data_IF_949755994127
#
_entry.id   IF_949755994127
#
_cell.length_a   1.000
_cell.length_b   1.000
_cell.length_c   1.000
_cell.angle_alpha   90.00
_cell.angle_beta   90.00
_cell.angle_gamma   90.00
#
_symmetry.space_group_name_H-M   'P 1'
#
loop_
_entity.id
_entity.type
_entity.pdbx_description
1 polymer ?
#
# COMPACT_ATOMS: atom_id res chain seq x y z
N UNK A 1 7.45 11.77 -15.37
CA UNK A 1 8.18 10.40 -15.30
C UNK A 1 9.37 10.24 -15.49
N UNK A 2 10.12 9.49 -14.99
CA UNK A 2 11.86 9.10 -14.56
C UNK A 2 12.24 8.17 -15.48
N UNK A 3 13.46 7.95 -16.18
CA UNK A 3 13.48 6.81 -16.54
C UNK A 3 13.78 5.24 -15.93
N UNK A 4 13.62 5.38 -14.19
CA UNK A 4 13.54 3.94 -13.80
C UNK A 4 12.18 3.07 -13.92
N UNK A 5 11.04 4.46 -13.93
CA UNK A 5 9.69 3.92 -14.47
C UNK A 5 9.51 3.41 -15.30
N UNK A 6 9.96 4.16 -16.37
CA UNK A 6 9.42 3.59 -18.23
C UNK A 6 11.05 2.06 -18.78
N UNK A 7 11.68 2.31 -17.75
CA UNK A 7 12.95 0.68 -17.71
C UNK A 7 11.39 -0.05 -17.00
N UNK A 8 11.33 0.02 -16.26
CA UNK A 8 10.53 -1.09 -15.50
C UNK A 8 8.99 -1.61 -16.20
N UNK A 9 8.48 -0.68 -17.45
CA UNK A 9 7.24 -1.08 -17.77
C UNK A 9 7.81 -1.53 -19.40
N UNK A 10 8.20 -0.58 -19.88
CA UNK A 10 8.74 -1.32 -21.03
C UNK A 10 10.04 -2.37 -21.38
N UNK A 11 10.83 -2.67 -20.12
CA UNK A 11 11.89 -3.67 -20.17
C UNK A 11 10.82 -5.14 -20.12
N UNK A 12 11.25 -5.73 -20.83
CA UNK A 12 9.91 -6.81 -21.57
C UNK A 12 10.70 -7.59 -20.81
N UNK A 13 11.87 -7.54 -19.85
CA UNK A 13 11.93 -9.20 -19.35
C UNK A 13 10.65 -10.22 -18.55
N UNK A 14 10.77 -11.10 -19.16
CA UNK A 14 9.68 -12.21 -19.10
C UNK A 14 8.35 -12.10 -19.06
N UNK A 15 8.30 -11.13 -20.37
CA UNK A 15 6.86 -10.76 -20.90
C UNK A 15 5.79 -10.75 -19.94
N UNK A 16 5.94 -9.77 -19.30
CA UNK A 16 5.59 -9.17 -18.01
C UNK A 16 4.18 -8.63 -18.19
N UNK A 17 4.42 -7.64 -19.41
CA UNK A 17 3.29 -6.86 -19.98
C UNK A 17 3.12 -7.02 -21.32
N UNK A 18 2.09 -7.29 -21.74
CA UNK A 18 1.86 -7.45 -22.85
C UNK A 18 1.30 -5.80 -23.85
N UNK A 19 0.62 -5.22 -22.98
CA UNK A 19 1.06 -3.74 -22.95
C UNK A 19 0.32 -2.86 -22.31
N UNK A 20 0.52 -1.82 -22.47
CA UNK A 20 1.63 -0.57 -21.59
C UNK A 20 1.34 0.42 -22.02
N UNK A 21 0.57 1.59 -21.43
CA UNK A 21 -0.40 2.99 -22.02
C UNK A 21 0.42 4.21 -21.19
N UNK A 22 1.11 4.79 -20.94
CA UNK A 22 1.26 5.92 -20.44
C UNK A 22 0.01 7.53 -20.46
N UNK A 23 -0.94 7.12 -19.64
CA UNK A 23 -2.43 8.01 -20.11
C UNK A 23 -2.14 9.33 -19.85
N UNK A 24 -0.93 10.07 -19.51
CA UNK A 24 -0.48 11.25 -19.20
C UNK A 24 0.08 11.25 -20.55
N UNK A 25 0.64 10.60 -21.42
CA UNK A 25 1.79 10.72 -22.79
C UNK A 25 0.41 10.74 -24.05
N UNK A 26 -0.50 10.48 -23.56
CA UNK A 26 -1.90 10.43 -24.98
C UNK A 26 -2.53 11.03 -24.77
N UNK A 27 -2.30 12.65 -24.98
CA UNK A 27 -3.82 13.80 -24.87
C UNK A 27 -4.58 13.43 -25.37
N UNK A 28 -4.96 13.11 -26.92
CA UNK A 28 -5.52 12.94 -27.92
C UNK A 28 -6.96 11.57 -27.24
N UNK A 29 -6.21 10.75 -26.71
CA UNK A 29 -7.04 9.65 -25.95
C UNK A 29 -8.44 10.15 -25.16
N UNK A 30 -9.82 9.83 -25.68
CA UNK A 30 -11.15 10.32 -24.61
C UNK A 30 -10.91 9.56 -24.02
N UNK A 31 -11.98 10.05 -22.70
CA UNK A 31 -12.57 8.92 -21.59
C UNK A 31 -13.49 8.16 -22.19
N UNK A 32 -13.98 8.48 -23.23
CA UNK A 32 -15.27 7.35 -23.49
C UNK A 32 -14.70 6.47 -24.88
N UNK A 33 -12.68 6.08 -25.29
CA UNK A 33 -12.72 5.51 -25.63
C UNK A 33 -11.79 4.57 -24.63
N UNK A 34 -11.18 5.37 -23.32
CA UNK A 34 -10.49 4.21 -22.11
C UNK A 34 -11.46 3.68 -21.07
N UNK A 35 -12.42 4.44 -20.97
CA UNK A 35 -13.43 3.35 -19.98
C UNK A 35 -13.81 2.13 -20.53
N UNK A 36 -13.71 1.56 -21.65
CA UNK A 36 -14.20 0.68 -22.87
C UNK A 36 -13.25 0.16 -22.52
N UNK A 37 -11.92 -0.01 -22.18
CA UNK A 37 -10.52 -0.95 -21.96
C UNK A 37 -10.07 -1.39 -21.12
N UNK A 38 -10.33 -0.48 -20.30
CA UNK A 38 -9.94 0.03 -18.43
C UNK A 38 -11.33 0.03 -17.68
N UNK A 39 -11.77 -0.96 -17.26
CA UNK A 39 -13.14 -0.88 -16.47
C UNK A 39 -13.21 -0.21 -15.15
N UNK A 40 -12.32 -0.41 -14.76
CA UNK A 40 -11.88 0.16 -12.88
C UNK A 40 -10.64 1.52 -12.87
N UNK A 41 -10.86 1.79 -14.14
CA UNK A 41 -10.12 3.13 -14.30
C UNK A 41 -10.95 4.34 -13.88
N UNK A 42 -10.55 4.89 -12.33
CA UNK A 42 -11.00 6.53 -11.86
C UNK A 42 -11.05 7.50 -12.70
N UNK A 43 -12.44 7.98 -13.06
CA UNK A 43 -12.52 9.16 -13.85
C UNK A 43 -11.65 10.05 -13.59
N UNK A 44 -11.49 10.27 -12.15
CA UNK A 44 -10.64 11.27 -11.33
C UNK A 44 -9.31 11.39 -11.66
N UNK A 45 -9.12 9.76 -11.80
CA UNK A 45 -7.37 9.67 -12.63
C UNK A 45 -6.92 10.15 -13.72
N UNK A 46 -8.00 9.36 -14.68
CA UNK A 46 -8.07 10.21 -16.37
C UNK A 46 -7.97 11.51 -16.45
N UNK A 47 -8.76 12.27 -15.52
CA UNK A 47 -8.99 13.80 -15.35
C UNK A 47 -7.10 14.24 -14.94
N UNK A 48 -7.11 14.20 -14.03
CA UNK A 48 -5.55 14.11 -13.59
C UNK A 48 -4.38 13.97 -14.84
N UNK A 49 -4.45 12.65 -15.47
CA UNK A 49 -3.11 12.57 -16.52
C UNK A 49 -3.48 13.52 -17.53
N UNK A 50 -4.45 14.71 -17.27
CA UNK A 50 -4.65 16.01 -18.33
C UNK A 50 -4.02 17.28 -18.21
N UNK A 51 -3.54 17.06 -17.02
CA UNK A 51 -2.84 18.24 -16.06
C UNK A 51 -1.33 18.57 -15.94
N UNK A 52 -0.97 19.18 -15.79
CA UNK A 52 0.83 19.15 -15.65
C UNK A 52 1.31 18.34 -14.58
N UNK A 53 2.46 17.86 -14.94
CA UNK A 53 3.23 16.98 -13.79
C UNK A 53 3.06 17.64 -12.35
N UNK A 54 3.56 19.05 -12.31
CA UNK A 54 3.88 19.85 -11.08
C UNK A 54 1.97 19.74 -10.61
N UNK A 55 1.17 19.49 -11.48
CA UNK A 55 -0.31 20.28 -10.50
C UNK A 55 -0.91 18.98 -10.61
N UNK A 56 -0.34 17.36 -11.20
CA UNK A 56 -0.84 16.31 -10.66
C UNK A 56 0.02 16.06 -9.11
N UNK A 57 1.04 16.29 -9.02
CA UNK A 57 1.56 16.69 -7.91
C UNK A 57 1.13 17.00 -6.26
N UNK A 58 0.76 18.41 -6.67
CA UNK A 58 0.25 19.51 -6.06
C UNK A 58 -1.50 18.69 -5.69
N UNK A 59 -2.40 18.30 -6.59
CA UNK A 59 -3.73 18.29 -6.18
C UNK A 59 -3.69 16.54 -5.33
N UNK A 60 -2.45 15.48 -5.85
CA UNK A 60 -2.76 14.19 -5.32
C UNK A 60 -2.03 14.30 -3.71
N UNK A 61 -1.36 15.41 -3.42
CA UNK A 61 -0.64 15.51 -1.79
C UNK A 61 -2.02 16.13 -1.46
N UNK A 62 -2.65 17.13 -1.87
CA UNK A 62 -3.63 18.16 -1.05
C UNK A 62 -5.00 16.85 -0.65
N UNK A 63 -5.06 16.16 -1.78
CA UNK A 63 -6.19 14.94 -1.44
C UNK A 63 -5.64 14.08 -0.96
N UNK A 64 -4.76 13.47 -0.69
CA UNK A 64 -3.87 12.81 0.71
C UNK A 64 -3.92 13.45 1.71
N UNK A 65 -3.44 14.72 2.01
CA UNK A 65 -3.83 15.20 3.51
C UNK A 65 -5.33 15.77 3.69
N UNK A 66 -6.28 15.93 2.65
CA UNK A 66 -7.57 15.77 3.05
C UNK A 66 -7.89 14.62 3.63
N UNK A 67 -8.33 13.59 3.30
CA UNK A 67 -8.40 11.69 3.24
C UNK A 67 -7.54 11.55 4.44
N UNK A 68 -6.37 11.55 4.82
CA UNK A 68 -6.30 10.91 5.86
C UNK A 68 -5.86 11.71 7.06
N UNK A 69 -6.75 11.55 8.53
CA UNK A 69 -6.71 11.38 9.05
C UNK A 69 -5.28 12.90 9.83
N UNK A 70 -5.53 13.50 10.31
CA UNK A 70 -4.60 14.48 10.38
C UNK A 70 -3.62 13.95 11.50
N UNK A 71 -2.34 13.67 11.24
CA UNK A 71 -1.29 12.84 12.51
C UNK A 71 -0.04 13.82 12.48
N UNK A 72 0.18 14.04 13.64
CA UNK A 72 1.16 15.33 13.96
C UNK A 72 2.99 15.22 13.70
N UNK A 73 2.70 13.80 13.34
CA UNK A 73 4.12 13.10 13.30
C UNK A 73 4.26 12.51 11.91
N UNK A 74 3.08 12.11 10.70
CA UNK A 74 3.43 11.28 10.44
C UNK A 74 3.09 12.67 8.93
N UNK A 75 2.20 13.39 8.64
CA UNK A 75 2.11 14.42 7.76
C UNK A 75 3.31 15.33 7.51
N UNK A 76 4.29 15.58 8.35
CA UNK A 76 5.37 16.07 7.72
C UNK A 76 6.15 14.73 6.95
N UNK A 77 6.11 13.74 6.98
CA UNK A 77 6.81 12.93 6.40
C UNK A 77 5.99 12.88 5.16
N UNK A 78 4.57 13.14 4.99
CA UNK A 78 4.04 12.89 3.80
C UNK A 78 4.40 14.02 3.21
N UNK A 79 4.45 15.20 3.77
CA UNK A 79 4.97 16.71 3.04
C UNK A 79 6.10 15.99 2.04
N UNK A 80 7.31 15.90 2.91
CA UNK A 80 8.64 15.49 2.51
C UNK A 80 8.65 14.34 1.28
N UNK A 81 7.96 13.54 1.61
CA UNK A 81 7.70 12.32 0.19
C UNK A 81 7.28 13.18 -0.95
N UNK A 82 6.00 14.01 -1.10
CA UNK A 82 5.82 14.59 -2.18
C UNK A 82 5.91 15.67 -2.54
N UNK A 83 7.33 16.45 -1.58
CA UNK A 83 8.32 16.92 -2.30
C UNK A 83 9.26 16.79 -3.17
N UNK A 84 9.75 15.53 -2.68
CA UNK A 84 10.73 13.93 -3.63
C UNK A 84 10.28 13.96 -5.16
N UNK A 85 8.64 13.98 -5.26
CA UNK A 85 8.19 13.61 -6.27
C UNK A 85 8.57 14.41 -7.86
N UNK A 86 9.10 13.73 -8.63
CA UNK A 86 8.84 14.63 -9.88
C UNK A 86 7.92 14.85 -11.10
N UNK A 87 6.85 13.72 -10.62
CA UNK A 87 5.71 13.41 -11.71
C UNK A 87 4.86 12.25 -10.58
N UNK A 88 3.44 12.49 -10.88
CA UNK A 88 2.79 11.44 -10.59
C UNK A 88 2.07 11.03 -11.66
N UNK A 89 2.08 9.69 -12.21
CA UNK A 89 1.97 9.70 -13.64
C UNK A 89 0.34 8.11 -13.62
N UNK A 90 -0.19 8.39 -14.61
CA UNK A 90 -1.48 6.86 -14.55
C UNK A 90 -0.80 6.29 -15.51
N UNK A 91 -0.35 5.27 -15.37
CA UNK A 91 -0.15 3.86 -16.57
C UNK A 91 -1.00 2.62 -16.25
N UNK A 92 -1.63 2.34 -17.68
CA UNK A 92 -2.59 1.36 -17.88
C UNK A 92 -2.08 0.17 -18.24
N UNK A 93 -2.08 -0.94 -17.74
CA UNK A 93 -0.83 -2.39 -18.27
C UNK A 93 -1.79 -3.25 -18.23
N UNK A 94 -1.66 -4.48 -19.65
CA UNK A 94 -2.38 -4.95 -19.94
C UNK A 94 -1.09 -6.54 -19.63
N UNK A 95 -1.49 -7.45 -18.57
CA UNK A 95 -0.78 -8.73 -18.40
C UNK A 95 -1.00 -9.77 -18.99
N UNK A 96 -2.28 -10.46 -19.72
CA UNK A 96 -2.34 -11.41 -20.30
C UNK A 96 -3.42 -10.97 -21.42
N UNK A 97 -3.28 -11.24 -22.79
CA UNK A 97 -3.81 -11.25 -23.55
C UNK A 97 -5.40 -11.83 -23.71
N UNK A 98 -6.17 -10.62 -23.84
CA UNK A 98 -7.87 -10.51 -23.66
C UNK A 98 -8.55 -10.24 -22.71
N UNK A 99 -7.82 -9.79 -21.37
CA UNK A 99 -7.98 -9.03 -20.46
C UNK A 99 -7.98 -7.68 -20.46
N UNK A 100 -8.79 -6.92 -19.59
CA UNK A 100 -9.09 -5.44 -19.19
C UNK A 100 -7.19 -4.57 -19.01
N UNK A 101 -7.33 -3.40 -19.09
CA UNK A 101 -6.45 -2.55 -18.98
C UNK A 101 -6.22 -2.73 -17.39
N UNK A 102 -5.44 -3.11 -16.69
CA UNK A 102 -5.43 -2.58 -14.98
C UNK A 102 -4.73 -0.75 -14.99
N UNK A 103 -5.44 -0.25 -14.20
CA UNK A 103 -4.55 1.03 -13.82
C UNK A 103 -4.04 0.99 -12.79
N UNK A 104 -2.95 1.45 -12.74
CA UNK A 104 -2.24 2.16 -11.84
C UNK A 104 -1.69 3.61 -11.61
N UNK A 105 -1.84 4.23 -10.27
CA UNK A 105 -1.42 5.53 -10.40
C UNK A 105 0.05 5.14 -9.69
N UNK A 106 1.41 6.32 -10.73
CA UNK A 106 2.67 6.05 -10.65
C UNK A 106 3.00 7.60 -9.64
N UNK A 107 3.98 6.76 -8.17
CA UNK A 107 4.35 8.11 -7.65
C UNK A 107 6.07 8.02 -8.32
N UNK A 108 6.33 8.76 -8.85
CA UNK A 108 8.10 8.71 -9.76
C UNK A 108 8.44 9.55 -8.70
N UNK A 109 9.89 9.36 -8.38
CA UNK A 109 10.89 10.10 -7.04
C UNK A 109 11.89 11.31 -8.50
N UNK A 110 12.12 12.16 -7.91
CA UNK A 110 12.91 13.23 -9.17
C UNK A 110 14.46 12.97 -9.01
N UNK A 111 14.91 11.71 -8.14
CA UNK A 111 16.46 11.12 -8.23
C UNK A 111 16.57 10.14 -8.33
N UNK A 112 15.54 9.54 -8.97
CA UNK A 112 15.43 7.84 -9.80
C UNK A 112 15.68 6.90 -8.67
N UNK A 113 15.58 7.29 -7.66
CA UNK A 113 16.38 5.80 -6.90
C UNK A 113 15.01 5.28 -7.01
N UNK A 114 13.70 5.56 -6.36
CA UNK A 114 12.92 4.26 -6.42
C UNK A 114 11.62 4.85 -7.03
N UNK A 115 10.09 4.28 -7.16
CA UNK A 115 8.79 4.61 -7.77
C UNK A 115 7.68 3.80 -6.18
N UNK A 116 7.00 4.76 -6.71
CA UNK A 116 5.74 4.01 -6.07
C UNK A 116 4.39 3.74 -6.86
N UNK A 117 3.09 2.81 -6.18
CA UNK A 117 2.20 1.89 -7.64
C UNK A 117 1.47 2.02 -6.42
N UNK A 118 0.27 2.70 -7.09
CA UNK A 118 -1.06 2.44 -6.07
C UNK A 118 -2.14 1.88 -7.10
N UNK A 119 -2.80 1.21 -6.23
CA UNK A 119 -4.23 1.04 -7.01
C UNK A 119 -5.24 1.79 -6.76
N UNK A 120 -6.45 1.57 -8.04
CA UNK A 120 -7.95 1.96 -7.81
C UNK A 120 -8.05 2.32 -6.10
N UNK A 121 -9.30 2.94 -5.98
CA UNK A 121 -9.50 3.20 -4.75
C UNK A 121 -10.87 2.01 -4.33
N UNK A 122 -11.06 1.57 -3.27
CA UNK A 122 -12.17 0.86 -2.56
C UNK A 122 -13.09 2.33 -2.33
N UNK A 123 -14.20 1.58 -3.08
CA UNK A 123 -15.77 2.63 -2.73
C UNK A 123 -16.25 2.22 -1.42
N UNK A 124 -16.90 2.73 -0.87
CA UNK A 124 -17.56 3.01 0.48
C UNK A 124 -18.38 1.33 0.04
N UNK A 125 -18.41 0.35 -0.34
CA UNK A 125 -19.12 -0.84 -0.04
C UNK A 125 -17.97 -1.62 0.27
N UNK A 126 -17.05 -1.89 -0.64
CA UNK A 126 -16.30 -2.77 -0.20
C UNK A 126 -15.52 -2.30 1.14
N UNK A 127 -15.25 -0.86 1.56
CA UNK A 127 -14.72 -0.77 2.61
C UNK A 127 -15.79 -1.15 4.27
N UNK A 128 -17.29 -1.11 3.51
CA UNK A 128 -17.92 -1.95 4.44
C UNK A 128 -17.78 -3.21 4.64
N UNK A 129 -17.84 -4.09 3.03
CA UNK A 129 -17.55 -5.34 3.65
C UNK A 129 -16.90 -5.99 4.17
N UNK A 130 -15.30 -4.90 4.05
CA UNK A 130 -14.14 -5.27 4.56
C UNK A 130 -14.28 -5.51 6.02
N UNK A 131 -15.11 -4.23 6.83
CA UNK A 131 -15.39 -4.21 7.81
C UNK A 131 -16.03 -4.75 8.88
N UNK A 132 -17.05 -5.53 7.81
CA UNK A 132 -17.95 -6.80 8.46
C UNK A 132 -17.64 -7.83 8.30
N UNK A 133 -16.38 -8.41 7.30
CA UNK A 133 -15.57 -10.03 7.27
C UNK A 133 -14.50 -9.74 8.49
N UNK A 134 -13.42 -8.66 8.82
CA UNK A 134 -12.86 -8.53 9.65
C UNK A 134 -13.27 -8.81 11.54
N UNK A 135 -14.82 -8.83 11.62
CA UNK A 135 -15.07 -8.58 12.80
C UNK A 135 -14.18 -7.66 13.90
N UNK A 136 -13.45 -7.01 13.85
CA UNK A 136 -12.87 -6.17 14.07
C UNK A 136 -12.87 -4.69 14.19
N UNK A 137 -12.33 -3.43 15.06
CA UNK A 137 -12.47 -2.30 14.92
C UNK A 137 -11.05 -1.64 13.91
N UNK A 138 -10.84 -1.90 12.82
CA UNK A 138 -10.01 -1.20 11.99
C UNK A 138 -9.66 -0.25 11.90
N UNK A 139 -8.14 0.52 12.04
CA UNK A 139 -7.72 1.96 12.11
C UNK A 139 -8.68 2.54 10.85
N UNK A 140 -8.89 3.96 11.68
CA UNK A 140 -9.85 4.55 10.78
C UNK A 140 -8.62 5.63 9.54
N UNK A 141 -7.57 5.60 10.15
CA UNK A 141 -6.38 6.32 9.06
C UNK A 141 -5.94 4.96 7.76
N UNK A 142 -5.96 3.60 8.36
CA UNK A 142 -6.08 2.73 7.08
C UNK A 142 -6.93 2.94 6.22
N UNK A 143 -8.24 2.91 6.56
CA UNK A 143 -9.92 2.80 5.92
C UNK A 143 -9.78 3.67 5.02
N UNK A 144 -9.37 5.02 5.54
CA UNK A 144 -8.96 6.38 4.87
C UNK A 144 -8.29 6.50 3.55
N UNK A 145 -6.82 5.62 3.83
CA UNK A 145 -6.14 5.20 3.10
C UNK A 145 -6.47 4.46 1.85
N UNK A 146 -7.21 3.15 2.21
CA UNK A 146 -7.95 2.65 1.32
C UNK A 146 -8.70 2.88 -0.05
N UNK A 147 -9.67 4.54 0.45
CA UNK A 147 -10.05 5.40 -0.39
C UNK A 147 -9.02 6.18 -1.09
N UNK A 148 -7.83 5.55 -1.02
CA UNK A 148 -6.98 6.43 -2.00
C UNK A 148 -6.67 5.38 -2.35
N UNK A 149 -6.16 4.14 -2.41
CA UNK A 149 -5.59 3.01 -2.67
C UNK A 149 -5.78 1.71 -2.30
N UNK A 150 -6.30 0.98 -3.10
CA UNK A 150 -6.81 -0.29 -2.73
C UNK A 150 -5.42 -1.18 -3.22
N UNK A 151 -4.68 -1.22 -2.15
CA UNK A 151 -2.86 -2.04 -2.86
C UNK A 151 -2.27 -0.81 -3.29
N UNK A 152 -0.95 -0.55 -2.55
CA UNK A 152 0.10 0.34 -2.60
C UNK A 152 1.58 -0.23 -2.12
N UNK A 153 2.52 -0.16 -3.16
CA UNK A 153 3.64 -0.66 -3.36
C UNK A 153 4.89 -0.29 -3.87
N UNK A 154 6.39 -0.59 -3.66
CA UNK A 154 7.22 -0.17 -4.30
C UNK A 154 7.82 -0.85 -5.56
N UNK A 155 8.34 -0.02 -6.29
CA UNK A 155 8.76 -1.09 -7.03
C UNK A 155 8.15 -2.04 -8.26
N UNK A 156 8.65 -3.25 -8.00
CA UNK A 156 7.91 -4.88 -8.27
C UNK A 156 6.70 -5.07 -7.24
N UNK A 157 7.16 -4.55 -6.19
CA UNK A 157 6.56 -5.15 -4.76
C UNK A 157 5.21 -4.28 -4.13
N UNK A 158 3.77 -5.11 -4.80
CA UNK A 158 2.69 -4.60 -4.39
C UNK A 158 2.79 -4.03 -2.96
N UNK A 159 3.02 -5.25 -2.21
CA UNK A 159 3.28 -5.18 -0.64
C UNK A 159 2.20 -5.27 0.16
N UNK A 160 1.82 -3.76 -0.02
CA UNK A 160 0.05 -3.57 0.71
C UNK A 160 -1.14 -4.63 -0.05
N UNK A 161 -1.79 -5.55 0.82
CA UNK A 161 -2.68 -5.99 1.09
C UNK A 161 -4.15 -5.33 0.08
N UNK A 162 -4.73 -5.81 -0.98
CA UNK A 162 -6.00 -5.20 -1.67
C UNK A 162 -7.23 -5.70 -0.70
N UNK A 163 -7.95 -4.83 -0.12
CA UNK A 163 -9.07 -4.94 0.80
C UNK A 163 -9.90 -6.65 0.12
N UNK A 164 -9.63 -6.90 0.13
CA UNK A 164 -10.50 -8.13 -0.77
C UNK A 164 -9.69 -9.66 -0.54
N UNK A 165 -8.40 -9.15 -0.68
CA UNK A 165 -7.48 -10.26 -0.12
C UNK A 165 -7.06 -10.73 1.48
N UNK A 166 -7.78 -9.33 2.25
CA UNK A 166 -7.26 -9.53 3.48
C UNK A 166 -7.49 -10.74 4.35
N UNK A 167 -8.91 -11.19 4.01
CA UNK A 167 -9.01 -12.49 4.98
C UNK A 167 -8.36 -13.61 4.19
N UNK A 168 -8.19 -13.46 3.27
CA UNK A 168 -7.28 -14.85 2.65
C UNK A 168 -5.92 -14.76 3.20
N UNK A 169 -5.23 -13.42 3.47
CA UNK A 169 -4.22 -13.50 4.36
C UNK A 169 -4.10 -13.50 5.56
N UNK A 170 -5.27 -13.19 6.24
CA UNK A 170 -5.46 -13.62 7.87
C UNK A 170 -5.27 -14.90 7.80
N UNK A 171 -6.04 -15.79 6.76
CA UNK A 171 -5.68 -17.55 7.31
C UNK A 171 -4.69 -17.88 6.51
N UNK A 172 -3.66 -17.38 6.09
CA UNK A 172 -2.80 -17.30 5.75
C UNK A 172 -1.43 -17.56 6.75
N UNK A 173 -1.56 -16.41 7.44
CA UNK A 173 -0.48 -15.80 8.45
C UNK A 173 -1.13 -17.18 9.84
N UNK A 174 -2.23 -17.12 9.95
CA UNK A 174 -3.42 -18.42 11.11
C UNK A 174 -2.36 -19.72 10.68
N UNK A 175 -2.18 -20.26 9.22
CA UNK A 175 -1.53 -21.52 8.84
C UNK A 175 -0.33 -21.30 8.88
N UNK A 176 0.33 -20.08 8.81
CA UNK A 176 1.90 -20.41 8.75
C UNK A 176 2.16 -20.31 10.23
N UNK A 177 1.04 -20.01 11.23
CA UNK A 177 1.82 -19.79 12.73
C UNK A 177 1.26 -21.66 13.01
N UNK A 178 0.02 -22.16 13.41
CA UNK A 178 -0.38 -23.35 13.18
C UNK A 178 0.63 -24.63 12.45
N UNK A 179 1.19 -24.18 11.71
CA UNK A 179 1.94 -25.45 10.98
C UNK A 179 3.22 -25.23 12.12
N UNK A 180 3.71 -24.45 12.81
CA UNK A 180 4.76 -24.40 13.82
C UNK A 180 4.41 -24.88 14.94
N UNK A 181 4.92 -25.70 15.92
CA UNK A 181 5.09 -25.92 17.31
C UNK A 181 5.64 -24.84 18.03
N UNK A 182 5.49 -23.37 17.56
CA UNK A 182 6.33 -22.39 17.76
C UNK A 182 4.79 -21.75 18.36
N UNK A 183 5.21 -21.00 19.72
CA UNK A 183 4.15 -19.97 19.87
C UNK A 183 4.64 -18.74 19.42
N UNK A 184 3.76 -17.86 18.80
CA UNK A 184 4.56 -16.27 18.16
C UNK A 184 4.40 -15.36 20.11
N UNK A 185 5.13 -14.45 19.95
CA UNK A 185 5.72 -14.34 21.42
C UNK A 185 5.84 -12.70 20.74
N UNK A 186 5.45 -12.03 21.78
CA UNK A 186 5.72 -10.03 21.52
C UNK A 186 6.49 -10.10 23.00
N UNK A 187 7.76 -9.89 22.81
CA UNK A 187 8.46 -9.83 24.33
C UNK A 187 8.46 -11.36 24.96
N UNK A 188 7.99 -11.39 25.94
CA UNK A 188 7.41 -12.29 27.00
C UNK A 188 6.18 -12.95 26.44
N UNK A 189 5.39 -12.88 25.82
CA UNK A 189 3.86 -12.63 26.38
C UNK A 189 3.32 -13.19 24.89
N UNK A 190 2.95 -14.50 24.94
CA UNK A 190 2.07 -15.22 24.04
C UNK A 190 0.92 -15.18 23.09
N UNK A 191 0.99 -14.27 21.93
CA UNK A 191 0.41 -13.67 21.43
C UNK A 191 -0.78 -14.97 20.34
N UNK A 192 -1.84 -14.88 20.61
CA UNK A 192 -2.62 -15.41 19.87
C UNK A 192 -2.63 -14.98 17.68
N UNK A 193 -2.48 -15.71 17.32
CA UNK A 193 -2.54 -15.52 16.08
C UNK A 193 -3.45 -14.82 15.06
N UNK A 194 -4.74 -15.51 15.27
CA UNK A 194 -6.03 -15.18 15.08
C UNK A 194 -6.44 -13.63 15.49
N UNK A 195 -5.86 -12.89 16.26
CA UNK A 195 -5.35 -11.42 16.90
C UNK A 195 -4.76 -10.47 15.58
N UNK A 196 -4.10 -11.41 14.84
CA UNK A 196 -3.70 -10.31 13.90
C UNK A 196 -4.09 -10.32 12.22
N UNK A 197 -3.95 -9.03 11.90
CA UNK A 197 -4.66 -8.95 10.39
C UNK A 197 -3.55 -8.21 9.34
N UNK A 198 -3.40 -9.06 9.31
CA UNK A 198 -2.29 -8.79 7.57
C UNK A 198 -2.71 -7.36 6.72
N UNK A 199 -2.18 -6.62 6.59
CA UNK A 199 -2.55 -5.53 5.19
C UNK A 199 -1.15 -5.45 4.78
N UNK A 200 -0.01 -5.66 4.94
CA UNK A 200 1.33 -5.87 3.98
C UNK A 200 1.95 -7.08 4.34
N UNK A 201 2.44 -7.65 3.00
CA UNK A 201 3.35 -8.65 3.03
C UNK A 201 4.49 -8.30 2.25
N UNK A 202 5.58 -8.77 2.19
CA UNK A 202 7.17 -8.43 1.77
C UNK A 202 6.80 -9.55 0.69
N UNK A 203 6.89 -9.49 -0.27
CA UNK A 203 7.07 -10.36 -1.15
C UNK A 203 8.44 -11.30 -1.13
N UNK A 204 7.91 -12.31 -1.29
CA UNK A 204 8.99 -13.83 -0.80
C UNK A 204 9.65 -14.20 0.22
N UNK A 205 9.05 -13.28 1.40
CA UNK A 205 10.31 -13.55 2.78
C UNK A 205 9.13 -13.94 3.76
N UNK A 206 7.41 -13.88 3.40
CA UNK A 206 6.91 -14.42 4.48
C UNK A 206 6.55 -13.46 5.99
N UNK A 207 6.72 -12.10 5.43
CA UNK A 207 7.29 -11.02 6.87
C UNK A 207 5.84 -10.17 6.50
N UNK A 208 4.95 -9.91 7.11
CA UNK A 208 4.04 -9.15 7.36
C UNK A 208 3.80 -7.88 8.25
N UNK A 209 3.27 -6.84 8.10
CA UNK A 209 2.54 -6.26 9.16
C UNK A 209 1.32 -6.25 9.64
N UNK A 210 1.30 -6.58 10.91
CA UNK A 210 -0.43 -6.86 11.40
C UNK A 210 -0.88 -5.82 11.97
N UNK A 211 -2.32 -5.62 11.70
CA UNK A 211 -2.96 -4.84 12.99
C UNK A 211 -3.04 -5.51 14.20
N UNK A 212 -3.14 -5.53 15.30
CA UNK A 212 -2.43 -6.48 16.21
C UNK A 212 -3.90 -6.12 17.36
N UNK A 213 -4.97 -6.73 17.23
CA UNK A 213 -5.87 -6.58 17.91
C UNK A 213 -6.13 -6.70 19.67
N UNK A 214 -5.07 -7.01 19.79
CA UNK A 214 -4.76 -6.60 21.38
C UNK A 214 -3.72 -5.59 21.87
N UNK A 215 -3.57 -4.96 20.87
CA UNK A 215 -2.94 -3.43 20.97
C UNK A 215 -3.59 -2.59 20.60
N UNK A 216 -3.49 -1.16 21.91
CA UNK A 216 -4.49 -0.03 21.46
C UNK A 216 -3.32 0.62 22.13
N UNK A 217 -2.08 1.62 21.34
CA UNK A 217 -1.00 2.41 22.48
C UNK A 217 -1.89 4.13 22.50
N UNK A 218 -2.83 3.47 22.20
CA UNK A 218 -4.01 5.24 22.28
C UNK A 218 -5.53 4.53 22.47
N UNK A 219 -5.88 4.32 21.38
CA UNK A 219 -8.01 4.06 21.21
C UNK A 219 -7.87 3.01 19.67
N UNK A 220 -6.96 3.08 18.68
CA UNK A 220 -7.42 2.34 17.69
C UNK A 220 -5.99 1.29 17.41
N UNK A 221 -6.18 0.56 16.92
CA UNK A 221 -5.51 -1.21 17.20
C UNK A 221 -4.31 -0.24 16.62
N UNK A 222 -2.68 -0.68 16.83
CA UNK A 222 -1.53 -0.47 16.49
C UNK A 222 -1.12 -1.75 15.63
N UNK A 223 0.02 -1.33 14.58
CA UNK A 223 0.70 -2.74 13.74
C UNK A 223 2.00 -2.92 14.24
N UNK A 224 2.17 -4.03 14.21
CA UNK A 224 3.33 -5.02 14.34
C UNK A 224 3.91 -5.62 13.46
N UNK A 225 5.27 -6.11 13.30
CA UNK A 225 5.80 -6.90 12.28
C UNK A 225 6.21 -8.21 12.98
N UNK A 226 5.95 -8.99 11.61
CA UNK A 226 5.97 -10.26 11.69
C UNK A 226 6.73 -11.23 10.96
N UNK A 227 7.62 -11.44 11.32
CA UNK A 227 9.04 -12.53 10.51
C UNK A 227 8.45 -13.83 10.31
N UNK A 228 7.92 -14.46 9.64
CA UNK A 228 7.41 -15.83 9.17
C UNK A 228 8.46 -16.71 9.38
N UNK A 229 9.54 -16.39 9.55
CA UNK A 229 10.94 -16.82 8.88
C UNK A 229 11.24 -17.26 10.22
N UNK A 230 11.44 -16.45 11.39
CA UNK A 230 12.12 -16.79 12.55
C UNK A 230 10.63 -16.99 13.91
N UNK A 231 9.20 -17.20 13.20
CA UNK A 231 8.18 -16.42 13.86
C UNK A 231 8.05 -15.70 15.45
N UNK A 232 8.44 -14.88 14.59
CA UNK A 232 8.92 -13.61 16.03
C UNK A 232 8.03 -12.22 15.52
N UNK A 233 7.65 -11.63 17.13
CA UNK A 233 6.57 -10.83 16.43
C UNK A 233 7.03 -9.03 17.12
N UNK A 234 6.80 -8.36 17.11
CA UNK A 234 7.32 -6.62 17.27
C UNK A 234 7.20 -7.04 18.72
N UNK A 235 8.43 -6.07 19.29
CA UNK A 235 7.95 -6.03 21.19
C UNK A 235 7.23 -4.85 21.14
N UNK A 236 5.98 -4.56 21.61
CA UNK A 236 4.84 -3.55 22.28
C UNK A 236 5.61 -3.04 23.30
N UNK A 237 5.84 -3.48 24.14
CA UNK A 237 6.11 -3.30 25.77
C UNK A 237 7.10 -2.22 26.26
N UNK A 238 8.13 -1.99 24.75
CA UNK A 238 9.22 -0.69 25.13
C UNK A 238 8.45 -0.11 24.26
N UNK A 239 7.90 1.64 24.69
CA UNK A 239 7.72 2.08 23.81
C UNK A 239 8.81 3.29 23.06
N UNK A 240 9.96 2.75 23.57
CA UNK A 240 11.73 3.34 22.84
C UNK A 240 12.07 2.91 21.54
N UNK A 241 11.64 1.32 21.65
CA UNK A 241 12.25 0.48 20.90
C UNK A 241 11.23 0.60 19.84
N UNK A 242 10.00 1.03 19.88
CA UNK A 242 9.09 0.44 18.96
C UNK A 242 8.84 0.23 17.49
N UNK A 243 9.58 1.37 16.87
CA UNK A 243 9.88 1.79 15.34
C UNK A 243 11.52 0.90 15.01
N UNK A 244 12.24 1.00 16.46
CA UNK A 244 13.24 -0.18 16.22
C UNK A 244 12.95 -1.90 15.99
N UNK A 245 11.40 -2.14 16.82
CA UNK A 245 10.94 -3.64 16.06
C UNK A 245 10.27 -3.49 15.26
N UNK A 246 9.56 -2.55 14.51
CA UNK A 246 8.98 -2.30 13.49
C UNK A 246 7.39 -2.17 14.22
N UNK A 247 7.26 -2.10 15.27
CA UNK A 247 5.96 -1.39 15.60
C UNK A 247 5.66 -0.34 15.52
N UNK A 248 4.09 0.26 15.53
CA UNK A 248 3.77 1.71 15.22
C UNK A 248 2.60 1.48 15.51
N UNK A 249 2.03 2.57 16.24
CA UNK A 249 1.01 3.27 16.78
C UNK A 249 0.02 3.00 16.32
N UNK A 250 -0.18 3.52 14.83
CA UNK A 250 -1.22 4.31 13.84
C UNK A 250 -0.53 3.76 12.64
N UNK A 251 -1.28 3.67 11.37
CA UNK A 251 -1.23 3.15 10.50
C UNK A 251 -0.24 4.16 9.54
N UNK A 252 -0.73 5.25 9.83
CA UNK A 252 0.00 6.41 9.60
C UNK A 252 1.45 7.06 9.76
N UNK A 253 1.77 6.58 10.89
CA UNK A 253 3.11 6.18 11.29
C UNK A 253 3.69 5.58 10.55
N UNK A 254 3.85 4.23 10.37
CA UNK A 254 3.51 2.75 9.49
C UNK A 254 4.18 3.45 7.90
N UNK A 255 2.77 4.06 7.66
CA UNK A 255 3.11 5.04 6.32
C UNK A 255 4.22 5.69 5.80
N UNK A 256 4.49 6.56 6.80
CA UNK A 256 5.37 7.53 7.20
C UNK A 256 7.17 6.89 6.74
N UNK A 257 6.90 6.27 7.85
CA UNK A 257 7.80 4.96 7.65
C UNK A 257 8.14 4.44 6.24
N UNK A 258 7.56 3.91 5.85
CA UNK A 258 7.32 2.95 4.73
C UNK A 258 7.66 3.92 3.44
N UNK A 259 7.12 5.15 3.33
CA UNK A 259 7.23 6.55 2.54
C UNK A 259 9.07 7.00 2.53
N UNK A 260 9.98 6.82 3.27
CA UNK A 260 10.89 7.31 3.79
C UNK A 260 11.90 6.24 3.55
N UNK A 261 11.59 5.35 2.93
CA UNK A 261 12.00 3.93 2.53
C UNK A 261 12.80 3.07 3.34
N UNK A 262 11.50 2.31 4.15
CA UNK A 262 11.40 1.43 5.28
C UNK A 262 12.39 0.13 4.07
N UNK A 263 13.81 0.06 5.02
CA UNK A 263 14.43 -1.12 4.55
C UNK A 263 13.73 -2.51 5.30
N UNK A 264 12.75 -3.34 5.05
CA UNK A 264 11.83 -4.41 5.43
C UNK A 264 13.57 -5.81 5.86
N UNK A 265 14.35 -5.63 4.97
CA UNK A 265 15.67 -6.33 5.32
C UNK A 265 16.33 -6.43 5.48
N UNK A 266 17.89 -6.29 5.77
CA UNK A 266 19.01 -6.55 5.11
C UNK A 266 18.93 -8.65 5.95
#
# INVERSE_FOLDING_TARGET
MNSLVREFFTTNENDRFKEVRFLNEEPDITWDQISKVAYDLPRGWFELSRVSPQDRVEFTRDFWLDRIPYHPKAHPAFFEFFERLDDIGVVLVRRREGEPLDAELIYSLADGSTFFRGKPPCTDSEVLELKEEMEANLPRDFLSFLKIHNGFGKLSEMGFIEAEEISHAKRRVMDLMLRTEKRVKSGDIDVDPGSLIPFYEALGLSSFQCFYADWYPGNEMGNVYLSGIDYTLSDVNDKKTWVEHLAFPTFSEWLAYYLQGMDLCT
#
